data_IF_865250912182
#
_entry.id   IF_865250912182
#
_cell.length_a   1.000
_cell.length_b   1.000
_cell.length_c   1.000
_cell.angle_alpha   90.00
_cell.angle_beta   90.00
_cell.angle_gamma   90.00
#
_symmetry.space_group_name_H-M   'P 1'
#
loop_
_entity.id
_entity.type
_entity.pdbx_description
1 polymer ?
#
# COMPACT_ATOMS: atom_id res chain seq x y z
N UNK A 1 2.33 3.86 -8.90
CA UNK A 1 3.39 3.11 -8.02
C UNK A 1 2.79 2.23 -6.70
N UNK A 2 3.70 1.06 -6.80
CA UNK A 2 2.83 0.01 -5.22
C UNK A 2 4.40 -0.16 -4.82
N UNK A 3 3.76 -0.05 -3.24
CA UNK A 3 4.69 -0.33 -2.02
C UNK A 3 4.00 -1.62 -1.05
N UNK A 4 5.14 -1.30 -0.34
CA UNK A 4 4.61 -2.37 0.81
C UNK A 4 4.27 -1.48 1.65
N UNK A 5 3.90 -2.16 2.88
CA UNK A 5 2.63 -0.85 4.05
C UNK A 5 2.85 -1.85 5.72
N UNK A 6 4.45 -1.15 5.73
CA UNK A 6 4.88 -1.62 7.14
C UNK A 6 4.56 -1.01 8.61
N UNK A 7 4.22 0.22 8.16
CA UNK A 7 4.08 1.08 10.00
C UNK A 7 2.27 1.88 9.84
N UNK A 8 1.51 1.43 8.51
CA UNK A 8 0.45 2.20 8.34
C UNK A 8 0.19 3.19 8.06
N UNK A 9 -0.22 4.87 8.98
CA UNK A 9 -0.21 5.68 8.63
C UNK A 9 1.18 6.69 8.01
N UNK A 10 1.97 5.88 9.00
CA UNK A 10 3.53 6.81 8.87
C UNK A 10 3.70 6.77 7.33
N UNK A 11 3.83 5.59 6.93
CA UNK A 11 4.75 4.92 5.54
C UNK A 11 3.68 5.13 4.14
N UNK A 12 2.52 5.66 4.66
CA UNK A 12 1.62 6.53 3.54
C UNK A 12 1.87 7.85 3.13
N UNK A 13 2.67 8.80 4.27
CA UNK A 13 2.45 10.17 4.81
C UNK A 13 4.21 10.49 4.14
N UNK A 14 5.24 9.19 4.73
CA UNK A 14 6.40 9.20 3.53
C UNK A 14 6.17 9.12 2.71
N UNK A 15 5.37 7.99 2.12
CA UNK A 15 5.13 7.89 0.68
C UNK A 15 5.23 8.89 -0.19
N UNK A 16 4.30 9.41 0.13
CA UNK A 16 3.75 10.94 -0.16
C UNK A 16 4.22 11.89 -0.23
N UNK A 17 4.73 12.35 1.12
CA UNK A 17 6.39 13.23 0.81
C UNK A 17 7.32 12.61 -0.10
N UNK A 18 8.00 11.66 -0.49
CA UNK A 18 9.25 11.05 -1.55
C UNK A 18 8.60 11.11 -2.63
N UNK A 19 7.06 11.29 -2.99
CA UNK A 19 6.43 11.74 -4.73
C UNK A 19 6.61 13.06 -4.57
N UNK A 20 6.21 13.77 -3.53
CA UNK A 20 5.44 15.19 -3.81
C UNK A 20 6.84 15.87 -3.66
N UNK A 21 8.46 15.54 -3.87
CA UNK A 21 9.08 15.98 -4.29
C UNK A 21 10.09 15.89 -5.62
N UNK A 22 9.16 15.11 -5.94
CA UNK A 22 9.28 15.20 -7.81
C UNK A 22 7.93 15.40 -8.40
N UNK A 23 6.73 15.36 -7.79
CA UNK A 23 5.31 15.48 -8.43
C UNK A 23 4.37 16.13 -7.52
N UNK A 24 3.78 16.77 -7.77
CA UNK A 24 2.63 17.89 -6.74
C UNK A 24 1.37 16.64 -7.20
N UNK A 25 1.09 16.42 -8.14
CA UNK A 25 -0.04 16.11 -9.10
C UNK A 25 -0.29 14.36 -9.31
N UNK A 26 -0.26 14.00 -8.01
CA UNK A 26 -0.52 12.52 -7.57
C UNK A 26 -1.81 11.84 -7.15
N UNK A 27 -2.42 10.82 -7.07
CA UNK A 27 -3.05 10.86 -6.08
C UNK A 27 -2.80 9.15 -5.37
N UNK A 28 -3.71 8.93 -4.28
CA UNK A 28 -3.41 7.79 -3.32
C UNK A 28 -4.85 7.24 -3.22
N UNK A 29 -4.63 5.62 -3.38
CA UNK A 29 -5.84 5.07 -2.81
C UNK A 29 -5.77 4.66 -1.53
N UNK A 30 -6.70 4.56 -0.67
CA UNK A 30 -6.96 4.79 0.45
C UNK A 30 -8.31 3.99 1.05
N UNK A 31 -8.37 3.63 2.15
CA UNK A 31 -9.40 3.22 2.94
C UNK A 31 -10.29 4.70 3.57
N UNK A 32 -11.48 4.40 2.88
CA UNK A 32 -12.72 5.85 3.56
C UNK A 32 -12.40 6.30 5.04
N UNK A 33 -11.61 5.75 6.01
CA UNK A 33 -11.74 6.58 6.89
C UNK A 33 -10.37 7.99 7.19
N UNK A 34 -9.85 7.00 5.83
CA UNK A 34 -8.28 7.92 6.06
C UNK A 34 -8.72 9.55 5.14
N UNK A 35 -10.02 9.31 4.58
CA UNK A 35 -10.77 10.95 3.33
C UNK A 35 -11.20 12.15 5.18
N UNK A 36 -11.40 11.78 6.25
CA UNK A 36 -11.11 12.12 7.66
C UNK A 36 -10.17 13.06 7.55
N UNK A 37 -8.96 13.07 7.63
CA UNK A 37 -7.81 13.91 7.33
C UNK A 37 -8.23 14.97 6.28
N UNK A 38 -8.77 15.90 6.66
CA UNK A 38 -9.21 17.15 6.02
C UNK A 38 -8.18 17.79 5.04
N UNK A 39 -6.91 17.67 5.34
CA UNK A 39 -5.59 18.74 4.89
C UNK A 39 -5.32 17.93 4.03
N UNK A 40 -5.55 16.30 3.90
CA UNK A 40 -5.00 15.23 2.89
C UNK A 40 -5.75 15.04 1.83
N UNK A 41 -7.37 15.56 2.21
CA UNK A 41 -8.41 14.59 1.48
C UNK A 41 -8.31 14.67 -0.22
N UNK A 42 -7.96 15.77 -0.45
CA UNK A 42 -7.88 16.09 -2.46
C UNK A 42 -6.70 15.19 -2.81
N UNK A 43 -6.37 14.30 -2.38
CA UNK A 43 -4.71 13.35 -2.69
C UNK A 43 -5.66 12.54 -2.41
N UNK A 44 -6.55 11.89 -2.23
CA UNK A 44 -6.89 10.64 -1.84
C UNK A 44 -8.06 10.39 -2.95
N UNK A 45 -8.13 8.91 -2.69
CA UNK A 45 -9.14 7.81 -3.77
C UNK A 45 -9.83 7.05 -2.80
N UNK A 46 -11.26 7.30 -2.65
CA UNK A 46 -11.69 6.17 -1.16
C UNK A 46 -12.13 4.62 -2.02
N UNK A 47 -10.83 3.78 -1.61
CA UNK A 47 -11.48 2.30 -2.13
C UNK A 47 -12.59 1.74 -1.17
N UNK A 48 -13.69 1.69 -1.31
CA UNK A 48 -15.22 1.25 -0.86
C UNK A 48 -15.39 -0.15 -1.64
N UNK A 49 -15.31 -1.07 -0.58
CA UNK A 49 -15.28 -2.62 -1.14
C UNK A 49 -16.68 -2.89 -1.04
N UNK A 50 -17.33 -2.49 -0.30
CA UNK A 50 -18.98 -3.23 0.59
C UNK A 50 -19.74 -1.77 0.23
N UNK A 51 -21.32 -2.20 -0.50
CA UNK A 51 -22.06 -1.19 -0.49
C UNK A 51 -22.61 -0.92 -1.59
N UNK A 52 -23.79 0.35 -1.26
CA UNK A 52 -24.17 0.71 -2.39
C UNK A 52 -23.42 1.49 -3.55
N UNK A 53 -22.40 2.03 -2.83
CA UNK A 53 -21.39 3.52 -3.45
C UNK A 53 -20.22 2.45 -4.28
N UNK A 54 -20.16 0.99 -4.10
CA UNK A 54 -19.02 0.02 -4.84
C UNK A 54 -18.35 0.86 -6.24
N UNK A 55 -19.78 0.51 -6.70
CA UNK A 55 -19.46 1.42 -8.40
C UNK A 55 -19.58 2.89 -8.76
N UNK A 56 -19.70 3.76 -7.66
CA UNK A 56 -19.14 5.03 -7.70
C UNK A 56 -18.11 5.28 -7.60
N UNK A 57 -17.69 4.66 -6.10
CA UNK A 57 -16.16 4.66 -5.79
C UNK A 57 -15.37 3.48 -7.40
N UNK A 58 -15.55 2.72 -7.69
CA UNK A 58 -14.52 1.92 -8.95
C UNK A 58 -14.59 2.89 -10.06
N UNK A 59 -16.15 3.99 -10.80
CA UNK A 59 -15.74 4.92 -11.69
C UNK A 59 -14.28 6.15 -11.27
N UNK A 60 -14.64 6.46 -10.01
CA UNK A 60 -13.52 7.02 -8.98
C UNK A 60 -12.31 7.22 -9.74
N UNK A 61 -12.39 5.85 -9.28
CA UNK A 61 -10.70 4.84 -9.50
C UNK A 61 -10.23 5.00 -11.17
N UNK A 62 -11.42 4.29 -11.72
CA UNK A 62 -11.20 4.60 -13.49
C UNK A 62 -10.71 5.54 -13.58
N UNK A 63 -11.43 7.33 -13.38
CA UNK A 63 -11.21 8.29 -13.86
C UNK A 63 -9.92 8.97 -13.35
N UNK A 64 -9.56 8.45 -12.02
CA UNK A 64 -8.11 8.92 -11.88
C UNK A 64 -7.04 7.71 -12.40
N UNK A 65 -7.26 6.83 -12.77
CA UNK A 65 -6.04 6.23 -13.52
C UNK A 65 -6.08 6.39 -14.91
N UNK A 66 -7.57 7.43 -15.36
CA UNK A 66 -6.58 7.64 -16.68
C UNK A 66 -6.44 8.71 -17.25
N UNK A 67 -6.15 9.88 -16.08
CA UNK A 67 -5.39 10.88 -15.73
C UNK A 67 -4.11 10.57 -15.79
N UNK A 68 -3.42 11.47 -16.60
CA UNK A 68 -1.40 11.35 -16.41
C UNK A 68 -1.03 11.60 -15.57
N UNK A 69 -1.33 10.95 -14.15
CA UNK A 69 -0.91 11.61 -12.99
C UNK A 69 -0.26 9.94 -11.86
N UNK A 70 0.26 10.45 -10.80
CA UNK A 70 0.72 8.79 -10.27
C UNK A 70 -0.56 8.53 -9.71
N UNK A 71 -0.48 7.31 -9.71
CA UNK A 71 -1.24 6.59 -8.44
C UNK A 71 -0.65 5.44 -7.37
N UNK A 72 -0.47 6.41 -6.21
CA UNK A 72 -0.06 5.40 -5.03
C UNK A 72 -1.01 4.69 -4.49
N UNK A 73 -0.33 3.29 -4.63
CA UNK A 73 -1.11 2.04 -3.98
C UNK A 73 -0.47 1.15 -3.06
N UNK A 74 -1.38 0.61 -1.63
CA UNK A 74 -0.60 -0.68 -1.25
C UNK A 74 -1.70 -1.83 -1.69
N UNK A 75 -1.12 -2.70 -2.56
CA UNK A 75 -1.88 -3.51 -2.66
C UNK A 75 -2.38 -4.73 -1.69
N UNK A 76 -1.11 -4.91 -0.77
CA UNK A 76 -1.63 -5.58 0.22
C UNK A 76 -3.22 -5.33 1.16
N UNK A 77 -3.37 -3.86 1.06
CA UNK A 77 -4.51 -3.30 1.76
C UNK A 77 -4.81 -3.33 3.27
N UNK A 78 -3.45 -4.17 3.72
CA UNK A 78 -3.56 -3.85 5.54
C UNK A 78 -1.97 -4.03 5.86
N UNK A 79 -1.31 -3.44 6.83
CA UNK A 79 -0.21 -3.36 7.74
C UNK A 79 0.21 -4.49 7.67
N UNK A 80 1.63 -4.74 7.23
CA UNK A 80 2.40 -5.79 7.22
C UNK A 80 2.56 -6.74 8.82
N UNK A 81 2.46 -8.11 8.42
CA UNK A 81 2.18 -8.67 9.94
C UNK A 81 3.24 -9.50 10.24
N UNK A 82 3.82 -9.92 11.23
CA UNK A 82 4.57 -11.14 11.98
C UNK A 82 4.12 -12.37 11.18
N UNK A 83 3.92 -12.97 10.21
CA UNK A 83 4.37 -14.26 9.52
C UNK A 83 4.84 -15.65 10.93
N UNK A 84 4.42 -16.88 10.70
CA UNK A 84 4.79 -18.23 11.70
C UNK A 84 6.19 -18.24 11.34
N UNK A 85 6.78 -17.96 10.24
CA UNK A 85 8.28 -18.00 10.46
C UNK A 85 8.37 -17.15 10.78
N UNK A 86 8.40 -16.28 11.93
CA UNK A 86 8.44 -14.95 12.12
C UNK A 86 9.21 -13.79 11.64
N UNK A 87 9.11 -13.58 10.38
CA UNK A 87 9.55 -12.75 9.26
C UNK A 87 8.56 -11.65 9.61
N UNK A 88 8.30 -10.37 9.30
CA UNK A 88 7.36 -8.97 9.45
C UNK A 88 7.20 -8.71 7.66
N UNK A 89 6.32 -8.84 7.08
CA UNK A 89 5.72 -9.04 5.60
C UNK A 89 4.50 -8.59 5.57
N UNK A 90 4.49 -8.15 4.50
CA UNK A 90 2.85 -7.85 3.84
C UNK A 90 2.11 -9.04 3.42
N UNK A 91 0.74 -9.61 3.89
CA UNK A 91 -0.04 -9.95 3.63
C UNK A 91 0.02 -10.05 2.01
N UNK A 92 -0.54 -10.93 1.16
CA UNK A 92 -1.18 -11.38 -0.38
C UNK A 92 -1.15 -10.02 -0.56
N UNK A 93 -0.30 -9.51 -2.06
CA UNK A 93 -0.66 -8.26 -2.65
C UNK A 93 -2.11 -8.93 -3.77
N UNK A 94 -3.20 -7.86 -3.36
CA UNK A 94 -4.55 -7.52 -4.03
C UNK A 94 -3.94 -7.77 -5.68
N UNK A 95 -4.58 -8.14 -6.80
CA UNK A 95 -3.98 -8.11 -8.04
C UNK A 95 -4.79 -6.48 -9.01
N UNK A 96 -5.59 -6.38 -8.46
CA UNK A 96 -6.64 -4.92 -9.08
C UNK A 96 -5.21 -3.85 -9.72
N UNK A 97 -4.44 -3.61 -9.11
CA UNK A 97 -3.60 -2.03 -9.54
C UNK A 97 -2.75 -2.87 -10.91
N UNK A 98 -3.00 -4.06 -11.04
CA UNK A 98 -1.83 -4.89 -12.51
C UNK A 98 -2.95 -4.60 -13.11
N UNK A 99 -4.11 -5.62 -12.55
CA UNK A 99 -5.32 -4.76 -14.30
C UNK A 99 -5.40 -3.62 -14.69
N UNK A 100 -5.68 -2.62 -13.44
CA UNK A 100 -5.60 -1.23 -14.04
C UNK A 100 -4.35 -0.65 -14.55
N UNK A 101 -3.18 -1.15 -14.53
CA UNK A 101 -1.68 -0.65 -14.91
C UNK A 101 -2.03 -0.92 -16.54
N UNK A 102 -2.26 -2.42 -16.76
CA UNK A 102 -2.36 -2.71 -18.30
C UNK A 102 -3.61 -2.42 -18.45
N UNK A 103 -4.91 -2.01 -18.33
CA UNK A 103 -5.83 -1.20 -19.16
C UNK A 103 -5.55 1.08 -19.16
N UNK A 104 -5.20 0.60 -18.48
CA UNK A 104 -4.63 2.45 -19.02
C UNK A 104 -3.22 2.61 -19.27
N UNK A 105 -2.22 1.65 -19.55
CA UNK A 105 -1.19 1.48 -19.95
C UNK A 105 -0.42 2.70 -18.76
N UNK A 106 -0.22 2.16 -17.68
CA UNK A 106 0.46 2.72 -16.54
C UNK A 106 1.50 1.66 -16.65
N UNK A 107 2.79 2.30 -16.22
CA UNK A 107 4.31 1.31 -15.60
C UNK A 107 3.67 1.58 -13.83
N UNK A 108 4.68 0.28 -13.65
CA UNK A 108 4.64 0.08 -11.98
C UNK A 108 5.86 0.24 -11.21
N UNK A 109 6.00 1.21 -10.47
CA UNK A 109 7.19 1.54 -9.79
C UNK A 109 7.20 0.74 -8.74
N UNK A 110 8.05 -0.16 -8.49
CA UNK A 110 8.08 -0.74 -7.18
C UNK A 110 8.72 0.50 -6.21
N UNK A 111 8.23 0.46 -4.81
CA UNK A 111 8.25 1.52 -3.60
C UNK A 111 8.62 0.63 -2.27
N UNK A 112 9.66 0.53 -1.72
CA UNK A 112 10.41 0.13 -0.78
C UNK A 112 10.42 0.98 0.74
N UNK A 113 9.17 0.82 1.63
CA UNK A 113 9.21 1.56 2.91
C UNK A 113 9.73 0.79 3.96
N UNK A 114 11.20 1.03 4.44
CA UNK A 114 11.62 0.44 5.42
C UNK A 114 11.07 0.89 7.02
N UNK A 115 10.59 -0.13 8.10
CA UNK A 115 10.26 0.26 9.50
C UNK A 115 9.32 -0.76 9.86
N UNK A 116 8.98 -1.07 10.81
CA UNK A 116 8.48 -2.31 11.54
C UNK A 116 7.56 -1.29 12.37
N UNK A 117 6.64 -2.17 12.75
CA UNK A 117 5.60 -1.65 14.13
C UNK A 117 6.38 -2.28 15.53
N UNK A 118 6.07 -2.24 16.39
CA UNK A 118 6.53 -2.66 18.11
C UNK A 118 6.11 -4.06 18.17
N UNK A 119 6.57 -4.87 18.60
CA UNK A 119 6.20 -6.11 18.94
C UNK A 119 5.03 -6.20 19.76
N UNK A 120 4.73 -5.45 20.73
CA UNK A 120 3.21 -5.39 21.24
C UNK A 120 2.21 -5.57 19.91
N UNK A 121 2.38 -4.84 19.05
CA UNK A 121 1.57 -4.46 17.67
C UNK A 121 1.24 -6.04 17.34
N UNK A 122 2.55 -6.64 16.63
CA UNK A 122 2.30 -7.99 16.27
C UNK A 122 1.94 -9.06 16.81
N UNK A 123 2.50 -8.54 18.15
CA UNK A 123 1.91 -10.00 19.23
C UNK A 123 0.43 -9.88 19.49
N UNK A 124 -0.18 -8.56 19.34
CA UNK A 124 -1.71 -8.37 19.51
C UNK A 124 -2.56 -8.45 17.96
N UNK A 125 -1.87 -8.87 16.91
CA UNK A 125 -2.67 -9.62 15.74
C UNK A 125 -2.37 -10.88 15.51
N UNK A 126 -1.39 -11.57 16.20
CA UNK A 126 -1.29 -12.75 16.43
C UNK A 126 -2.38 -13.19 17.72
N UNK A 127 -2.60 -12.87 18.46
CA UNK A 127 -3.13 -13.30 19.70
C UNK A 127 -4.39 -13.30 19.07
N UNK A 128 -5.26 -12.46 18.41
CA UNK A 128 -6.35 -12.12 17.63
C UNK A 128 -6.61 -12.78 17.03
N UNK A 129 -5.88 -12.99 15.87
CA UNK A 129 -6.20 -14.61 15.21
C UNK A 129 -6.05 -15.64 15.68
N UNK A 130 -5.38 -16.08 16.72
CA UNK A 130 -5.71 -17.40 17.33
C UNK A 130 -6.84 -17.54 17.64
N UNK A 131 -7.50 -16.45 18.65
CA UNK A 131 -8.94 -16.58 19.38
C UNK A 131 -9.70 -16.53 18.41
N UNK A 132 -9.45 -16.40 16.87
CA UNK A 132 -10.82 -16.49 15.76
C UNK A 132 -11.05 -14.82 15.67
N UNK A 133 -11.04 -13.39 16.09
CA UNK A 133 -11.43 -12.70 16.13
C UNK A 133 -11.41 -11.79 14.79
N UNK A 134 -12.15 -11.61 14.05
CA UNK A 134 -11.87 -11.06 12.97
C UNK A 134 -11.65 -9.85 12.59
N UNK A 135 -12.37 -9.06 14.11
CA UNK A 135 -11.81 -7.22 13.66
C UNK A 135 -10.45 -7.30 13.59
N UNK A 136 -9.78 -6.39 12.66
CA UNK A 136 -8.63 -5.22 13.13
C UNK A 136 -8.16 -4.68 14.44
N UNK A 137 -8.40 -5.78 15.65
CA UNK A 137 -8.29 -4.84 16.58
C UNK A 137 -6.70 -4.15 16.67
N UNK A 138 -5.71 -4.45 16.42
CA UNK A 138 -4.20 -3.85 16.64
C UNK A 138 -4.36 -2.64 15.38
N UNK A 139 -5.48 -2.44 14.44
CA UNK A 139 -5.39 -0.92 14.07
C UNK A 139 -5.65 0.05 15.34
N UNK A 140 -6.20 -0.10 16.12
CA UNK A 140 -6.51 1.22 16.56
C UNK A 140 -5.30 1.57 17.69
N UNK A 141 -4.29 0.85 17.51
CA UNK A 141 -2.56 1.01 17.89
C UNK A 141 -1.99 1.81 17.00
N UNK A 142 -2.29 2.24 15.89
CA UNK A 142 -1.22 2.78 14.76
C UNK A 142 -1.09 4.06 15.11
N UNK A 143 -1.83 4.46 15.63
CA UNK A 143 -1.60 6.19 15.82
C UNK A 143 -0.99 6.36 17.15
N UNK A 144 -0.50 5.29 18.04
CA UNK A 144 0.36 5.05 19.37
C UNK A 144 1.75 4.77 18.53
N UNK A 145 1.64 3.78 17.15
CA UNK A 145 2.64 3.17 17.08
C UNK A 145 3.88 4.67 15.63
N UNK A 146 2.73 5.25 15.22
CA UNK A 146 3.37 6.77 14.62
C UNK A 146 3.95 7.49 15.48
N UNK A 147 3.34 7.50 16.51
CA UNK A 147 4.31 8.56 17.91
C UNK A 147 5.13 8.17 18.22
N UNK A 148 5.65 6.73 18.60
CA UNK A 148 6.91 6.07 19.00
C UNK A 148 7.61 6.35 18.20
N UNK A 149 7.19 6.58 16.63
CA UNK A 149 8.43 6.95 15.66
C UNK A 149 8.71 8.61 15.85
N UNK A 150 8.48 8.90 16.65
CA UNK A 150 8.87 10.54 16.68
C UNK A 150 10.42 10.77 16.46
N UNK A 151 11.05 11.65 15.67
CA UNK A 151 12.23 12.00 15.66
C UNK A 151 13.01 10.61 14.67
N UNK A 152 12.32 9.74 14.72
CA UNK A 152 12.90 8.52 13.44
C UNK A 152 13.13 8.99 11.88
N UNK A 153 14.11 8.43 11.53
CA UNK A 153 14.10 9.03 9.80
C UNK A 153 13.61 7.12 9.34
N UNK A 154 12.53 7.67 7.98
CA UNK A 154 12.30 6.53 7.23
C UNK A 154 13.02 6.76 6.06
N UNK A 155 13.30 5.49 5.80
CA UNK A 155 13.95 5.30 4.48
C UNK A 155 12.83 5.01 3.03
N UNK A 156 12.99 5.37 2.39
CA UNK A 156 12.28 5.51 1.12
C UNK A 156 12.87 4.51 -0.07
N UNK A 157 12.65 3.60 -0.51
CA UNK A 157 13.58 3.60 -1.81
C UNK A 157 12.81 3.45 -3.00
N UNK A 158 12.97 3.80 -4.12
CA UNK A 158 12.30 3.97 -5.27
C UNK A 158 13.00 2.77 -6.31
N UNK A 159 12.49 1.44 -6.86
CA UNK A 159 12.83 1.18 -7.60
C UNK A 159 12.69 1.61 -9.46
N UNK A 160 13.17 0.23 -9.93
CA UNK A 160 12.68 0.75 -11.82
C UNK A 160 11.34 0.35 -12.07
N UNK A 161 10.76 1.50 -12.73
CA UNK A 161 9.47 0.88 -13.37
C UNK A 161 9.48 -0.41 -14.24
N UNK A 162 8.44 -1.17 -14.05
CA UNK A 162 8.17 -1.98 -14.67
C UNK A 162 6.97 -1.52 -15.89
N UNK A 163 7.19 -2.10 -17.22
CA UNK A 163 6.22 -1.47 -18.40
C UNK A 163 4.54 -2.45 -17.94
N UNK A 164 4.05 -1.83 -18.19
CA UNK A 164 2.71 -2.33 -18.56
C UNK A 164 2.61 -3.21 -19.19
N UNK A 165 3.04 -3.83 -20.53
CA UNK A 165 3.21 -4.44 -21.35
C UNK A 165 3.83 -5.75 -21.20
N UNK A 166 4.45 -5.47 -19.98
CA UNK A 166 5.17 -6.87 -19.40
C UNK A 166 4.11 -7.97 -18.54
N UNK A 167 3.14 -7.11 -18.25
CA UNK A 167 2.09 -7.44 -17.66
C UNK A 167 1.39 -8.31 -18.73
N UNK A 168 1.89 -9.16 -19.51
CA UNK A 168 1.85 -10.54 -20.22
C UNK A 168 0.29 -11.26 -19.65
N UNK A 169 0.12 -12.41 -20.81
CA UNK A 169 -0.66 -13.87 -20.05
C UNK A 169 0.28 -15.02 -19.69
N UNK A 170 1.86 -14.54 -20.06
CA UNK A 170 2.63 -15.48 -19.02
C UNK A 170 2.51 -15.83 -17.73
N UNK A 171 1.97 -14.83 -17.15
CA UNK A 171 1.13 -14.96 -15.74
C UNK A 171 0.09 -14.82 -15.77
N UNK A 172 -0.57 -15.28 -14.30
CA UNK A 172 -1.74 -14.75 -14.04
C UNK A 172 -1.80 -13.10 -13.39
N UNK A 173 -2.95 -12.14 -12.85
CA UNK A 173 -2.93 -11.26 -12.47
C UNK A 173 -2.53 -11.56 -11.01
N UNK A 174 -2.61 -12.54 -10.15
CA UNK A 174 -2.42 -12.88 -8.74
C UNK A 174 -1.08 -13.23 -8.89
N UNK A 175 0.19 -13.57 -9.67
CA UNK A 175 1.22 -14.02 -10.29
C UNK A 175 1.89 -12.98 -10.39
N UNK A 176 1.65 -11.99 -11.19
CA UNK A 176 1.87 -10.25 -11.34
C UNK A 176 1.65 -9.93 -10.21
N UNK A 177 0.92 -9.53 -9.38
CA UNK A 177 1.03 -8.82 -8.30
C UNK A 177 2.66 -9.23 -7.17
N UNK A 178 1.91 -11.26 -7.13
CA UNK A 178 3.63 -11.11 -6.35
C UNK A 178 5.06 -11.18 -6.43
N UNK A 179 5.08 -11.03 -8.18
CA UNK A 179 5.87 -10.43 -8.58
C UNK A 179 6.31 -8.97 -8.33
N UNK A 180 5.38 -8.08 -8.16
CA UNK A 180 6.00 -6.95 -8.11
C UNK A 180 5.84 -6.94 -6.43
N UNK A 181 5.36 -7.48 -5.73
CA UNK A 181 5.76 -7.83 -3.88
C UNK A 181 7.28 -7.80 -3.96
N UNK A 182 7.89 -9.06 -4.77
CA UNK A 182 9.40 -9.69 -4.76
C UNK A 182 10.32 -8.55 -5.52
N UNK A 183 9.87 -7.84 -6.44
CA UNK A 183 10.65 -7.09 -6.83
C UNK A 183 10.36 -5.84 -5.51
N UNK A 184 9.29 -5.19 -4.97
CA UNK A 184 9.45 -4.49 -3.88
C UNK A 184 10.37 -4.48 -2.78
N UNK A 185 10.54 -6.04 -2.30
CA UNK A 185 11.10 -6.40 -1.24
C UNK A 185 12.68 -6.64 -1.47
N UNK A 186 12.91 -6.74 -3.01
CA UNK A 186 14.83 -6.99 -3.57
C UNK A 186 15.23 -5.54 -3.68
N UNK A 187 14.03 -4.39 -3.30
CA UNK A 187 15.32 -2.93 -2.98
C UNK A 187 15.80 -2.89 -1.74
N UNK A 188 15.75 -4.15 -0.84
CA UNK A 188 16.18 -3.96 0.60
C UNK A 188 17.85 -4.56 0.60
N UNK A 189 17.98 -5.31 -0.79
CA UNK A 189 19.13 -5.35 -0.58
C UNK A 189 20.30 -4.28 -1.72
N UNK A 190 19.44 -3.49 -2.34
CA UNK A 190 20.35 -2.56 -3.12
C UNK A 190 20.71 -1.20 -1.94
N UNK A 191 21.83 -1.42 -1.57
CA UNK A 191 22.37 -0.34 -0.73
C UNK A 191 24.10 -0.66 -1.10
#
# INVERSE_FOLDING_TARGET
>A
MSSNHPLGGLDGIAFMKAVGEVREDFQFLVNDILLNIGNLSPLFIPVNKVGANARAALKIIDESYAKDIPILVFPAGLVSRKMDDGKITDLVWQKSFIGKARRYKKDVIPVLVAGENSKWFYNLSRWRTKLGIKANLEMFYLPGELFKKKNSTIKVTIGKAVSYADFDKSRNPNEWAMFMREKTYALANKN
#
